data_IF_339702533741
#
_entry.id   IF_339702533741
#
_cell.length_a   1.000
_cell.length_b   1.000
_cell.length_c   1.000
_cell.angle_alpha   90.00
_cell.angle_beta   90.00
_cell.angle_gamma   90.00
#
_symmetry.space_group_name_H-M   'P 1'
#
loop_
_entity.id
_entity.type
_entity.pdbx_description
1 polymer ?
#
# COMPACT_ATOMS: atom_id res chain seq x y z
N UNK A 1 -2.38 -10.02 -14.87
CA UNK A 1 -1.88 -9.39 -13.57
C UNK A 1 -2.01 -9.31 -12.09
N UNK A 2 -1.19 -10.34 -12.04
CA UNK A 2 -0.70 -10.88 -10.74
C UNK A 2 -0.93 -9.82 -9.82
N UNK A 3 0.12 -8.79 -9.64
CA UNK A 3 0.14 -7.58 -8.93
C UNK A 3 -1.14 -6.52 -8.99
N UNK A 4 -2.14 -6.51 -10.08
CA UNK A 4 -3.37 -5.56 -10.41
C UNK A 4 -4.39 -6.51 -9.08
N UNK A 5 -4.55 -7.62 -8.93
CA UNK A 5 -5.22 -8.28 -8.25
C UNK A 5 -4.82 -8.18 -6.45
N UNK A 6 -3.48 -8.04 -6.43
CA UNK A 6 -2.83 -7.63 -4.95
C UNK A 6 -2.92 -6.20 -4.88
N UNK A 7 -3.28 -5.33 -5.61
CA UNK A 7 -3.58 -3.56 -5.50
C UNK A 7 -4.80 -3.63 -4.96
N UNK A 8 -5.88 -4.19 -5.75
CA UNK A 8 -7.39 -4.46 -5.96
C UNK A 8 -7.54 -4.95 -4.09
N UNK A 9 -7.01 -5.66 -3.82
CA UNK A 9 -6.75 -6.41 -2.44
C UNK A 9 -6.36 -5.61 -1.33
N UNK A 10 -5.35 -4.94 -1.55
CA UNK A 10 -4.91 -4.60 -0.38
C UNK A 10 -5.22 -2.69 -0.48
N UNK A 11 -5.90 -2.38 -1.54
CA UNK A 11 -7.35 -1.68 -1.00
C UNK A 11 -8.32 -1.89 -0.33
N UNK A 12 -9.12 -3.01 -0.18
CA UNK A 12 -10.00 -3.60 0.68
C UNK A 12 -9.64 -3.69 1.46
N UNK A 13 -8.32 -4.01 1.97
CA UNK A 13 -7.91 -4.17 3.87
C UNK A 13 -8.31 -3.20 4.55
N UNK A 14 -8.44 -1.86 3.57
CA UNK A 14 -9.22 -0.22 4.12
C UNK A 14 -10.58 -1.15 4.84
N UNK A 15 -10.25 -1.02 6.46
CA UNK A 15 -11.43 -1.34 7.09
C UNK A 15 -12.45 -0.08 7.73
N UNK A 16 -13.03 0.44 6.20
CA UNK A 16 -14.01 1.20 6.16
C UNK A 16 -15.05 0.78 6.64
N UNK A 17 -15.58 0.88 7.87
CA UNK A 17 -16.69 0.86 8.55
C UNK A 17 -17.70 1.51 8.00
N UNK A 18 -18.39 1.52 6.88
CA UNK A 18 -19.84 2.27 6.78
C UNK A 18 -20.75 2.01 7.37
N UNK A 19 -21.39 2.31 8.07
CA UNK A 19 -22.45 2.21 9.20
C UNK A 19 -23.73 1.78 7.72
N UNK A 20 -24.60 0.73 7.61
CA UNK A 20 -25.47 0.20 6.69
C UNK A 20 -26.39 -0.27 7.62
N UNK A 21 -27.58 0.74 7.71
CA UNK A 21 -29.09 0.10 8.57
C UNK A 21 -28.60 0.72 10.38
N UNK A 22 -27.38 1.76 10.90
CA UNK A 22 -27.44 1.48 12.01
C UNK A 22 -26.27 0.31 12.51
N UNK A 23 -26.20 -0.36 12.02
CA UNK A 23 -25.18 -1.71 11.98
C UNK A 23 -23.30 -1.27 11.61
N UNK A 24 -22.44 -1.36 12.30
CA UNK A 24 -21.40 -1.41 11.59
C UNK A 24 -21.00 -2.34 10.97
N UNK A 25 -21.71 -2.49 9.49
CA UNK A 25 -21.39 -3.73 8.73
C UNK A 25 -19.72 -3.33 7.77
N UNK A 26 -18.68 -4.08 8.27
CA UNK A 26 -17.67 -3.85 7.17
C UNK A 26 -18.32 -4.46 5.98
N UNK A 27 -18.60 -3.16 4.81
CA UNK A 27 -19.03 -3.65 3.55
C UNK A 27 -17.61 -4.15 2.61
N UNK A 28 -16.75 -4.23 2.92
CA UNK A 28 -15.46 -4.88 2.22
C UNK A 28 -14.67 -6.23 3.10
N UNK A 29 -15.60 -7.31 3.98
CA UNK A 29 -15.52 -8.54 4.67
C UNK A 29 -13.80 -8.40 3.80
N UNK A 30 -12.57 -8.21 5.01
CA UNK A 30 -11.41 -8.93 5.16
C UNK A 30 -11.30 -10.10 3.83
N UNK A 31 -11.94 -11.47 4.26
CA UNK A 31 -11.77 -12.27 3.33
C UNK A 31 -11.99 -12.02 2.08
N UNK A 32 -11.98 -10.80 1.29
CA UNK A 32 -12.47 -10.64 0.32
C UNK A 32 -11.21 -10.03 -0.31
N UNK A 33 -10.55 -9.27 0.66
CA UNK A 33 -9.51 -8.79 0.19
C UNK A 33 -8.12 -9.67 0.34
N UNK A 34 -8.22 -10.89 0.97
CA UNK A 34 -7.56 -11.99 1.00
C UNK A 34 -7.85 -13.29 0.41
N UNK A 35 -8.84 -12.93 -0.63
CA UNK A 35 -9.01 -14.19 -1.61
C UNK A 35 -8.76 -13.10 -2.96
N UNK A 36 -8.39 -11.75 -3.08
CA UNK A 36 -8.11 -10.91 -4.44
C UNK A 36 -6.48 -10.90 -4.43
N UNK A 37 -6.24 -11.25 -3.26
CA UNK A 37 -4.81 -11.18 -2.57
C UNK A 37 -4.20 -12.48 -3.02
N UNK A 38 -5.05 -13.80 -2.74
CA UNK A 38 -4.52 -15.08 -2.73
C UNK A 38 -4.56 -15.36 -4.34
N UNK A 39 -5.80 -14.68 -5.03
CA UNK A 39 -5.44 -14.97 -7.04
C UNK A 39 -4.24 -14.22 -6.77
N UNK A 40 -3.83 -13.26 -6.91
CA UNK A 40 -3.22 -12.52 -7.24
C UNK A 40 -1.31 -12.94 -6.76
N UNK A 41 -1.40 -13.86 -5.73
CA UNK A 41 0.00 -14.74 -5.26
C UNK A 41 0.16 -15.66 -6.08
N UNK A 42 -1.01 -16.15 -6.64
CA UNK A 42 -0.99 -17.48 -7.12
C UNK A 42 -0.42 -17.05 -8.65
N UNK A 43 -0.93 -15.96 -9.67
CA UNK A 43 -0.45 -15.34 -10.16
C UNK A 43 1.31 -15.26 -10.69
N UNK A 44 1.12 -14.38 -9.46
CA UNK A 44 2.54 -14.09 -9.29
C UNK A 44 3.81 -15.54 -8.68
N UNK A 45 3.12 -16.50 -8.30
CA UNK A 45 4.26 -17.43 -8.00
C UNK A 45 4.54 -18.52 -8.50
N UNK A 46 3.66 -18.54 -9.93
CA UNK A 46 4.05 -19.32 -11.28
C UNK A 46 5.07 -18.95 -11.75
N UNK A 47 5.91 -17.59 -10.86
CA UNK A 47 6.29 -16.96 -12.32
C UNK A 47 8.00 -16.76 -10.95
N UNK A 48 7.67 -16.59 -9.96
CA UNK A 48 8.50 -16.11 -8.74
C UNK A 48 7.72 -16.97 -7.48
N UNK A 49 9.08 -17.58 -6.90
CA UNK A 49 8.67 -18.19 -5.38
C UNK A 49 8.91 -17.11 -4.60
N UNK A 50 9.38 -16.25 -4.75
CA UNK A 50 9.37 -14.93 -3.72
C UNK A 50 8.20 -14.45 -3.06
N UNK A 51 6.88 -15.46 -3.65
CA UNK A 51 5.54 -14.60 -2.78
C UNK A 51 5.35 -16.02 -2.18
N UNK A 52 5.95 -16.78 -1.90
CA UNK A 52 5.24 -18.49 -1.95
C UNK A 52 4.96 -18.20 -0.27
N UNK A 53 5.73 -17.49 1.11
CA UNK A 53 5.21 -17.21 2.18
C UNK A 53 3.92 -16.03 2.17
N UNK A 54 4.16 -15.39 1.55
CA UNK A 54 2.88 -14.52 1.64
C UNK A 54 1.61 -15.40 1.24
N UNK A 55 1.27 -15.85 0.35
CA UNK A 55 0.92 -16.89 -0.33
C UNK A 55 0.14 -18.02 1.02
N UNK A 56 0.47 -18.07 1.83
CA UNK A 56 0.59 -18.86 2.94
C UNK A 56 -0.33 -18.19 4.01
N UNK A 57 0.00 -17.07 4.80
CA UNK A 57 -0.69 -16.00 5.29
C UNK A 57 -2.03 -16.34 4.48
N UNK A 58 -1.75 -15.73 3.45
CA UNK A 58 -3.30 -15.26 2.73
C UNK A 58 -3.90 -16.64 3.11
N UNK A 59 -3.45 -17.57 2.84
CA UNK A 59 -4.36 -18.95 3.17
C UNK A 59 -4.63 -18.94 4.58
N UNK A 60 -4.61 -18.45 5.45
CA UNK A 60 -4.61 -18.83 6.87
C UNK A 60 -5.11 -17.10 7.09
N UNK A 61 -4.95 -16.57 6.36
CA UNK A 61 -6.22 -14.85 6.79
C UNK A 61 -7.40 -15.04 6.48
N UNK A 62 -7.82 -15.79 5.14
CA UNK A 62 -9.08 -16.38 5.06
C UNK A 62 -10.17 -16.88 6.00
N UNK A 63 -9.58 -18.14 6.83
CA UNK A 63 -10.24 -18.51 7.86
C UNK A 63 -10.44 -17.54 8.70
N UNK A 64 -9.21 -16.80 9.14
CA UNK A 64 -9.00 -16.15 10.41
C UNK A 64 -9.93 -14.74 10.46
N UNK A 65 -9.96 -14.55 9.04
CA UNK A 65 -10.48 -12.83 8.70
C UNK A 65 -12.49 -13.52 9.20
N UNK A 66 -12.78 -14.81 8.07
CA UNK A 66 -14.02 -15.31 8.15
C UNK A 66 -14.46 -15.29 9.90
N UNK A 67 -13.91 -15.67 10.45
CA UNK A 67 -14.11 -15.64 12.02
C UNK A 67 -14.30 -15.11 12.98
N UNK A 68 -13.33 -14.22 12.92
CA UNK A 68 -13.70 -12.60 13.06
C UNK A 68 -15.12 -11.68 12.81
N UNK A 69 -15.55 -11.51 11.36
CA UNK A 69 -16.08 -11.20 10.78
C UNK A 69 -17.44 -11.93 11.18
N UNK A 70 -17.35 -13.02 11.41
CA UNK A 70 -18.78 -13.84 11.97
C UNK A 70 -19.16 -13.32 13.67
N UNK A 71 -17.71 -13.71 14.63
CA UNK A 71 -17.92 -13.16 15.84
C UNK A 71 -18.46 -11.55 15.94
N UNK A 72 -17.97 -10.83 15.13
CA UNK A 72 -18.29 -9.44 14.88
C UNK A 72 -19.73 -9.05 14.87
N UNK A 73 -20.00 -10.04 13.91
CA UNK A 73 -21.55 -10.56 13.56
C UNK A 73 -22.64 -10.32 14.59
N UNK A 74 -22.27 -12.02 15.26
CA UNK A 74 -23.09 -12.62 16.11
C UNK A 74 -22.91 -11.64 17.92
N UNK A 75 -21.89 -10.92 17.91
CA UNK A 75 -22.02 -9.55 18.88
C UNK A 75 -22.70 -8.51 18.55
N UNK A 76 -22.94 -8.00 17.33
CA UNK A 76 -23.33 -6.84 16.93
C UNK A 76 -25.29 -7.04 16.55
N UNK A 77 -25.40 -8.72 16.88
CA UNK A 77 -26.82 -9.03 16.81
C UNK A 77 -26.95 -9.40 18.10
N UNK A 78 -26.59 -9.34 18.70
CA UNK A 78 -26.46 -9.58 20.68
C UNK A 78 -26.65 -11.00 20.74
N UNK A 79 -26.70 -12.18 19.76
CA UNK A 79 -26.86 -13.23 19.90
C UNK A 79 -25.99 -14.08 20.69
N UNK A 80 -24.52 -13.77 21.44
CA UNK A 80 -23.29 -13.72 22.04
C UNK A 80 -22.68 -12.71 22.54
N UNK A 81 -22.65 -12.44 24.34
CA UNK A 81 -22.01 -11.46 24.53
C UNK A 81 -20.60 -12.46 25.37
N UNK A 82 -19.51 -11.79 24.87
CA UNK A 82 -17.92 -11.95 25.35
C UNK A 82 -17.70 -10.72 26.59
N UNK A 83 -17.12 -11.35 27.24
CA UNK A 83 -16.16 -10.30 28.20
C UNK A 83 -15.58 -9.17 27.46
N UNK A 84 -15.88 -8.25 27.79
CA UNK A 84 -14.83 -7.43 27.10
C UNK A 84 -13.42 -7.12 27.27
N UNK A 85 -12.59 -7.83 28.01
CA UNK A 85 -11.31 -8.97 27.82
C UNK A 85 -10.98 -8.99 26.93
N UNK A 86 -12.24 -10.30 26.83
CA UNK A 86 -11.97 -11.67 25.25
C UNK A 86 -12.01 -10.94 24.31
N UNK A 87 -12.90 -9.84 24.00
CA UNK A 87 -13.11 -9.32 23.04
C UNK A 87 -12.11 -8.44 22.10
N UNK A 88 -11.16 -7.44 23.43
CA UNK A 88 -10.18 -6.58 23.39
C UNK A 88 -9.15 -7.41 22.52
N UNK A 89 -8.66 -8.95 23.11
CA UNK A 89 -7.35 -9.62 23.27
C UNK A 89 -7.41 -9.85 21.56
N UNK A 90 -8.91 -10.48 21.63
CA UNK A 90 -9.40 -10.95 20.28
C UNK A 90 -8.96 -10.23 18.77
N UNK A 91 -9.64 -8.50 19.00
CA UNK A 91 -8.91 -7.59 18.11
C UNK A 91 -7.35 -7.26 17.92
N UNK A 92 -6.83 -7.22 19.00
CA UNK A 92 -5.50 -7.15 19.14
C UNK A 92 -4.40 -8.50 18.65
N UNK A 93 -5.25 -9.55 18.59
CA UNK A 93 -4.76 -10.50 18.03
C UNK A 93 -4.60 -10.78 16.25
N UNK A 94 -6.15 -10.21 16.14
CA UNK A 94 -5.78 -9.96 14.54
C UNK A 94 -5.09 -8.99 13.85
N UNK A 95 -5.36 -7.91 14.61
CA UNK A 95 -4.65 -6.83 14.47
C UNK A 95 -3.07 -6.59 14.23
N UNK A 96 -2.28 -7.99 14.90
CA UNK A 96 -1.42 -8.10 14.97
C UNK A 96 -1.05 -9.27 13.59
N UNK A 97 -1.85 -9.91 13.56
CA UNK A 97 -1.78 -10.97 12.12
C UNK A 97 -2.17 -9.82 11.13
N UNK A 98 -2.67 -9.00 10.89
CA UNK A 98 -2.54 -8.03 9.51
C UNK A 98 -1.26 -7.62 9.50
N UNK A 99 -0.60 -6.99 10.46
CA UNK A 99 0.68 -6.34 10.57
C UNK A 99 1.65 -7.48 9.99
N UNK A 100 1.96 -8.58 11.00
CA UNK A 100 2.17 -9.46 10.61
C UNK A 100 2.41 -9.64 8.99
N UNK A 101 1.22 -9.89 8.21
CA UNK A 101 0.68 -10.31 6.90
C UNK A 101 1.37 -9.13 6.14
N UNK A 102 1.15 -8.08 6.71
CA UNK A 102 1.61 -6.99 5.68
C UNK A 102 3.02 -6.84 5.64
N UNK A 103 3.82 -7.11 6.73
CA UNK A 103 5.57 -6.98 6.42
C UNK A 103 5.63 -7.94 5.66
N UNK A 104 4.77 -9.63 5.64
CA UNK A 104 5.45 -10.79 5.03
C UNK A 104 4.85 -9.79 3.38
N UNK A 105 3.99 -9.21 3.18
CA UNK A 105 3.71 -8.96 1.48
C UNK A 105 5.31 -7.76 0.89
N UNK A 106 5.45 -6.54 2.52
CA UNK A 106 6.65 -5.86 1.71
C UNK A 106 7.81 -6.52 1.78
N UNK A 107 8.28 -7.65 2.49
CA UNK A 107 9.28 -8.48 2.37
C UNK A 107 9.47 -9.22 1.03
N UNK A 108 8.33 -9.89 0.20
CA UNK A 108 8.15 -10.38 -0.84
C UNK A 108 8.58 -9.13 -1.56
N UNK A 109 8.05 -8.13 -2.15
CA UNK A 109 8.16 -7.11 -2.64
C UNK A 109 10.02 -6.69 -2.57
N UNK A 110 10.28 -7.13 -1.26
CA UNK A 110 11.24 -6.00 -1.38
C UNK A 110 12.60 -7.44 -1.99
N UNK A 111 11.98 -8.56 -2.13
CA UNK A 111 12.83 -9.43 -2.27
C UNK A 111 12.88 -9.88 -4.55
N UNK A 112 11.56 -9.30 -4.93
CA UNK A 112 11.32 -9.30 -6.07
C UNK A 112 12.31 -8.21 -6.60
N UNK A 113 11.96 -7.09 -5.99
CA UNK A 113 12.44 -5.56 -6.60
C UNK A 113 14.01 -5.93 -6.74
N UNK A 114 14.90 -6.91 -5.71
CA UNK A 114 16.10 -7.05 -5.51
C UNK A 114 16.80 -8.17 -7.01
N UNK A 115 15.79 -9.02 -7.02
CA UNK A 115 15.88 -9.98 -7.94
C UNK A 115 15.67 -8.84 -9.58
N UNK A 116 15.11 -7.94 -9.84
CA UNK A 116 14.56 -7.34 -10.94
C UNK A 116 15.72 -6.23 -11.04
N UNK A 117 16.59 -6.09 -10.10
CA UNK A 117 17.27 -5.19 -9.63
C UNK A 117 17.00 -3.29 -9.64
N UNK A 118 15.86 -3.42 -9.13
CA UNK A 118 15.02 -2.11 -9.65
C UNK A 118 15.07 -1.40 -7.98
N UNK A 119 16.45 -0.55 -7.56
CA UNK A 119 16.90 -0.14 -6.89
C UNK A 119 15.91 0.93 -6.16
N UNK A 120 15.67 1.77 -6.58
CA UNK A 120 14.27 2.63 -6.48
C UNK A 120 13.33 1.84 -5.66
N UNK A 121 12.57 0.70 -6.04
CA UNK A 121 11.73 0.07 -5.50
C UNK A 121 12.29 -0.29 -4.37
N UNK A 122 13.07 -1.14 -4.14
CA UNK A 122 13.97 -1.94 -3.19
C UNK A 122 14.00 -0.65 -1.89
N UNK A 123 14.36 0.18 -1.94
CA UNK A 123 14.46 1.02 -0.78
C UNK A 123 13.62 1.80 -0.39
N UNK A 124 12.26 1.93 -1.36
CA UNK A 124 10.94 2.19 -1.11
C UNK A 124 10.41 1.04 -0.55
N UNK A 125 10.37 -0.06 -0.52
CA UNK A 125 9.76 -1.46 -0.12
C UNK A 125 10.29 -1.50 1.77
N UNK A 126 11.67 -0.99 1.73
CA UNK A 126 12.21 -0.96 2.78
C UNK A 126 11.77 0.11 4.05
N UNK A 127 11.89 1.25 3.41
CA UNK A 127 10.79 2.07 4.03
C UNK A 127 9.69 2.30 3.90
N UNK A 128 8.66 1.75 3.90
CA UNK A 128 7.20 1.10 3.38
C UNK A 128 6.75 0.16 4.89
N UNK A 129 8.25 -0.73 5.00
CA UNK A 129 8.00 -1.57 6.14
C UNK A 129 7.95 -1.27 7.37
N UNK A 130 9.20 0.08 7.46
CA UNK A 130 9.16 0.81 8.99
C UNK A 130 8.17 1.61 8.90
N UNK A 131 7.28 2.75 8.00
CA UNK A 131 6.46 3.41 8.29
C UNK A 131 5.03 2.25 8.38
N UNK A 132 5.17 0.87 8.06
CA UNK A 132 4.14 0.32 8.70
C UNK A 132 3.81 0.03 9.87
N UNK A 133 5.13 -0.23 10.24
CA UNK A 133 5.20 -0.37 12.27
C UNK A 133 5.05 0.43 13.05
N UNK A 134 5.32 2.31 12.16
CA UNK A 134 5.11 3.21 12.85
C UNK A 134 3.66 3.58 12.62
N UNK A 135 3.17 3.61 11.49
CA UNK A 135 1.50 3.62 11.84
C UNK A 135 0.71 2.76 12.58
N UNK A 136 0.76 1.91 12.20
CA UNK A 136 0.35 0.59 13.31
C UNK A 136 0.30 1.01 14.71
N UNK A 137 1.70 1.51 15.53
CA UNK A 137 1.93 1.53 16.58
C UNK A 137 0.64 3.38 17.16
N UNK A 138 0.70 3.78 16.10
CA UNK A 138 0.28 5.21 16.13
C UNK A 138 -1.27 4.80 16.29
N UNK A 139 -1.86 4.06 15.22
CA UNK A 139 -3.10 3.80 15.12
C UNK A 139 -3.98 3.02 16.52
N UNK A 140 -3.01 1.90 16.72
CA UNK A 140 -3.48 0.61 17.85
C UNK A 140 -3.08 1.61 19.53
N UNK A 141 -1.85 2.47 19.74
CA UNK A 141 -1.64 3.13 20.71
C UNK A 141 -1.97 4.69 21.26
N UNK A 142 -2.25 5.34 19.87
CA UNK A 142 -2.34 6.80 20.01
C UNK A 142 -2.75 7.66 21.35
N UNK A 143 -4.00 6.70 21.91
CA UNK A 143 -4.24 7.00 22.94
C UNK A 143 -3.30 7.02 24.61
N UNK A 144 -2.34 5.95 24.40
CA UNK A 144 -0.93 5.87 25.44
C UNK A 144 -0.20 6.42 25.27
N UNK A 145 0.26 7.05 23.83
CA UNK A 145 1.02 7.80 23.57
C UNK A 145 1.24 9.06 23.66
N UNK A 146 -0.02 9.54 23.83
CA UNK A 146 -0.54 10.76 24.36
C UNK A 146 -0.83 11.02 25.33
N UNK A 147 -0.93 10.29 26.32
CA UNK A 147 -0.82 10.55 27.96
C UNK A 147 0.45 10.35 28.19
N UNK A 148 1.60 9.94 27.36
CA UNK A 148 2.83 9.82 27.68
C UNK A 148 3.58 11.47 27.99
N UNK A 149 2.71 12.25 27.13
CA UNK A 149 3.25 13.56 26.53
C UNK A 149 2.14 14.72 27.53
N UNK A 150 1.38 14.11 28.64
CA UNK A 150 -0.21 14.69 28.98
C UNK A 150 -0.54 15.02 28.56
N UNK A 151 -1.13 14.64 27.55
CA UNK A 151 -2.66 14.67 26.68
C UNK A 151 -3.14 14.08 26.26
N UNK A 152 -4.53 14.28 27.25
CA UNK A 152 -5.70 14.03 27.23
C UNK A 152 -6.43 13.84 25.98
N UNK A 153 -6.63 13.31 25.06
CA UNK A 153 -7.40 13.12 23.99
C UNK A 153 -8.87 12.42 24.46
N UNK A 154 -9.97 13.10 23.68
CA UNK A 154 -11.32 12.52 23.46
C UNK A 154 -11.44 11.82 22.60
N UNK A 155 -12.04 10.45 23.10
CA UNK A 155 -12.13 9.44 22.42
C UNK A 155 -12.41 9.43 20.61
N UNK A 156 -13.46 10.46 20.39
CA UNK A 156 -13.38 11.28 18.61
C UNK A 156 -12.05 11.58 18.20
N UNK A 157 -11.18 12.07 19.03
CA UNK A 157 -10.19 12.41 18.60
C UNK A 157 -9.31 11.20 17.92
N UNK A 158 -9.00 10.43 19.18
CA UNK A 158 -8.22 8.78 19.20
C UNK A 158 -8.41 8.18 18.00
N UNK A 159 -9.78 8.21 17.87
CA UNK A 159 -10.71 7.08 16.64
C UNK A 159 -10.01 7.80 15.29
N UNK A 160 -10.46 9.13 15.26
CA UNK A 160 -9.90 9.76 14.07
C UNK A 160 -8.29 10.01 13.66
N UNK A 161 -7.26 9.52 14.70
CA UNK A 161 -6.47 9.93 14.73
C UNK A 161 -5.92 8.09 13.86
N UNK A 162 -6.63 7.35 14.46
CA UNK A 162 -5.92 5.99 14.22
C UNK A 162 -6.40 5.51 12.57
N UNK A 163 -7.87 5.79 12.63
CA UNK A 163 -8.33 5.99 10.72
C UNK A 163 -7.66 6.82 10.03
N UNK A 164 -6.84 7.65 10.35
CA UNK A 164 -6.12 8.95 9.10
C UNK A 164 -4.50 8.13 9.40
N UNK A 165 -3.94 7.08 10.39
CA UNK A 165 -2.91 6.27 10.48
C UNK A 165 -3.01 5.15 9.92
N UNK A 166 -3.99 4.49 9.29
CA UNK A 166 -4.42 3.25 9.13
C UNK A 166 -4.88 3.77 7.12
N UNK A 167 -5.13 4.67 6.98
CA UNK A 167 -5.29 5.17 5.77
C UNK A 167 -4.10 5.79 4.83
N UNK A 168 -3.29 6.46 5.49
CA UNK A 168 -1.82 6.49 5.19
C UNK A 168 -0.82 5.56 5.15
N UNK A 169 -1.02 4.35 6.17
CA UNK A 169 -0.30 2.72 6.00
C UNK A 169 -1.07 2.16 4.66
N UNK A 170 -1.80 2.14 4.20
CA UNK A 170 -2.74 1.96 3.13
C UNK A 170 -2.32 2.53 1.55
N UNK A 171 -2.41 3.58 1.88
CA UNK A 171 -2.20 4.45 0.72
C UNK A 171 -0.40 4.35 0.62
N UNK A 172 0.78 4.64 1.60
CA UNK A 172 2.01 4.33 1.37
C UNK A 172 2.27 3.19 0.57
N UNK A 173 1.36 1.83 1.41
CA UNK A 173 1.86 0.67 0.19
C UNK A 173 1.12 0.15 -0.82
N UNK A 174 0.19 0.74 -0.69
CA UNK A 174 -0.77 0.81 -2.18
C UNK A 174 0.03 1.10 -3.27
N UNK A 175 0.62 2.58 -2.79
CA UNK A 175 1.82 3.21 -4.04
C UNK A 175 3.04 2.28 -4.40
N UNK A 176 3.31 1.44 -3.33
CA UNK A 176 4.95 0.95 -3.45
C UNK A 176 3.84 -0.69 -4.71
N UNK A 177 2.93 -1.02 -4.19
CA UNK A 177 1.94 -1.96 -4.95
C UNK A 177 2.56 -2.02 -6.32
N UNK A 178 1.64 -0.47 -6.66
CA UNK A 178 1.15 -0.29 -8.05
C UNK A 178 2.78 0.60 -8.59
N UNK A 179 3.42 0.67 -7.65
CA UNK A 179 4.74 0.63 -8.28
C UNK A 179 5.31 -0.79 -8.77
N UNK A 180 5.29 -1.44 -8.14
CA UNK A 180 6.31 -2.63 -8.67
C UNK A 180 4.71 -2.90 -10.16
N UNK A 181 3.28 -2.42 -9.91
CA UNK A 181 2.76 -3.81 -11.03
C UNK A 181 3.31 -2.25 -12.39
N UNK A 182 3.77 -1.05 -11.87
CA UNK A 182 4.00 -0.38 -13.31
C UNK A 182 5.49 -0.51 -13.90
N UNK A 183 6.51 -1.14 -13.13
CA UNK A 183 7.88 -1.53 -13.38
C UNK A 183 7.95 -2.86 -13.16
N UNK A 184 7.56 -3.74 -13.03
CA UNK A 184 8.01 -5.81 -12.60
C UNK A 184 6.91 -5.82 -13.49
N UNK A 185 7.06 -5.92 -14.73
CA UNK A 185 5.75 -6.82 -15.35
C UNK A 185 6.60 -8.31 -15.28
N UNK A 186 5.72 -9.47 -14.87
CA UNK A 186 6.61 -10.63 -14.97
C UNK A 186 5.78 -11.68 -16.52
N UNK A 187 6.72 -12.10 -16.54
CA UNK A 187 6.85 -13.19 -18.22
C UNK A 187 5.41 -13.70 -18.03
N UNK A 188 4.68 -13.14 -19.29
CA UNK A 188 3.43 -13.89 -19.48
C UNK A 188 2.33 -13.42 -18.89
N UNK A 189 2.47 -12.14 -18.58
CA UNK A 189 1.51 -10.83 -18.26
C UNK A 189 1.51 -9.26 -19.12
N UNK A 190 1.56 -10.37 -20.27
CA UNK A 190 2.40 -8.82 -21.65
C UNK A 190 0.83 -8.74 -22.20
N UNK A 191 -0.11 -7.88 -21.59
CA UNK A 191 -0.48 -6.89 -22.38
C UNK A 191 -0.65 -5.34 -22.60
N UNK A 192 0.82 -5.04 -22.13
CA UNK A 192 1.45 -3.83 -22.11
C UNK A 192 2.62 -4.39 -23.42
N UNK A 193 2.39 -3.33 -24.38
CA UNK A 193 3.09 -3.58 -25.81
C UNK A 193 4.33 -3.04 -25.00
N UNK A 194 5.42 -3.18 -24.74
CA UNK A 194 7.02 -2.46 -24.75
C UNK A 194 7.19 -1.18 -24.56
N UNK A 195 6.35 -0.67 -24.06
CA UNK A 195 6.22 1.44 -24.12
C UNK A 195 7.30 1.11 -22.76
N UNK A 196 8.58 0.46 -22.90
CA UNK A 196 9.62 1.39 -22.45
C UNK A 196 9.35 2.99 -22.94
N UNK A 197 8.49 3.62 -23.77
CA UNK A 197 8.43 5.07 -24.02
C UNK A 197 7.37 5.48 -23.45
N UNK A 198 7.19 5.63 -22.16
CA UNK A 198 6.44 6.37 -21.54
C UNK A 198 6.99 7.05 -20.50
N UNK A 199 7.69 7.92 -21.71
CA UNK A 199 8.65 9.03 -21.43
C UNK A 199 7.31 9.86 -20.87
N UNK A 200 6.81 9.78 -19.22
CA UNK A 200 6.09 11.28 -18.63
C UNK A 200 7.23 12.09 -18.34
N UNK A 201 7.95 13.10 -19.20
CA UNK A 201 8.81 13.66 -18.38
C UNK A 201 8.83 14.16 -17.55
N UNK A 202 9.75 14.40 -15.99
CA UNK A 202 9.30 14.77 -14.71
C UNK A 202 8.78 16.10 -15.13
N UNK A 203 8.58 16.94 -14.26
CA UNK A 203 8.58 18.68 -14.40
C UNK A 203 9.74 19.40 -14.54
N UNK A 204 10.66 18.47 -13.97
CA UNK A 204 11.85 19.04 -13.67
C UNK A 204 13.13 19.04 -15.38
N UNK A 205 12.63 17.96 -16.03
CA UNK A 205 13.08 17.54 -17.60
C UNK A 205 12.23 19.01 -18.36
N UNK A 206 11.24 19.04 -17.90
CA UNK A 206 10.32 19.91 -19.37
C UNK A 206 11.34 21.54 -18.71
N UNK A 207 11.78 22.04 -17.23
CA UNK A 207 12.16 23.03 -17.14
C UNK A 207 13.45 22.99 -17.80
N UNK A 208 14.27 22.10 -17.87
CA UNK A 208 15.92 22.07 -17.96
C UNK A 208 16.07 21.81 -19.71
N UNK A 209 14.75 20.98 -20.50
CA UNK A 209 14.66 21.13 -21.85
C UNK A 209 14.31 22.47 -22.38
N UNK A 210 13.32 23.30 -21.71
CA UNK A 210 12.91 24.91 -22.05
C UNK A 210 14.20 25.88 -21.59
N UNK A 211 15.15 25.23 -20.82
CA UNK A 211 16.56 26.18 -20.35
C UNK A 211 16.83 26.17 -21.61
N UNK A 212 17.38 25.32 -22.29
CA UNK A 212 18.28 24.75 -23.41
C UNK A 212 18.09 24.83 -24.51
N UNK A 213 16.65 24.91 -24.93
CA UNK A 213 16.12 25.39 -26.17
C UNK A 213 16.47 26.88 -26.21
N UNK A 214 15.73 27.91 -24.80
CA UNK A 214 16.47 28.97 -24.86
C UNK A 214 17.83 29.66 -24.56
N UNK A 215 18.48 28.89 -24.12
CA UNK A 215 20.19 28.81 -24.82
C UNK A 215 20.92 28.81 -26.22
N UNK A 216 20.01 27.79 -26.97
CA UNK A 216 20.29 27.40 -28.32
C UNK A 216 19.71 28.67 -29.27
N UNK A 217 18.94 29.15 -28.89
CA UNK A 217 17.73 30.03 -29.76
C UNK A 217 19.07 31.77 -29.61
N UNK A 218 19.13 31.64 -28.28
CA UNK A 218 20.25 32.97 -28.30
C UNK A 218 21.43 32.70 -28.64
N UNK A 219 22.04 31.22 -28.89
CA UNK A 219 23.63 31.08 -29.30
C UNK A 219 23.20 31.45 -31.36
N UNK A 220 22.00 30.90 -31.71
CA UNK A 220 21.40 31.50 -32.92
C UNK A 220 21.83 32.73 -33.44
N UNK A 221 20.82 33.48 -32.67
CA UNK A 221 20.86 34.74 -33.02
C UNK A 221 21.90 35.72 -32.54
N UNK A 222 23.41 35.21 -32.17
CA UNK A 222 24.64 35.73 -31.47
C UNK A 222 25.48 35.23 -32.93
N UNK A 223 25.54 34.27 -33.82
CA UNK A 223 25.83 33.65 -34.90
C UNK A 223 25.14 34.53 -36.11
N UNK A 224 24.29 34.61 -36.37
CA UNK A 224 23.44 35.83 -37.13
C UNK A 224 24.01 36.93 -37.31
N UNK A 225 24.34 37.74 -36.16
CA UNK A 225 25.07 39.38 -36.17
C UNK A 225 26.15 38.78 -36.34
N UNK A 226 26.93 38.04 -36.10
CA UNK A 226 28.42 37.68 -36.47
C UNK A 226 28.75 37.84 -37.87
N UNK A 227 27.98 37.10 -38.79
CA UNK A 227 28.12 36.70 -39.77
C UNK A 227 27.50 37.79 -40.98
N UNK A 228 26.49 39.29 -40.24
CA UNK A 228 26.42 40.11 -41.25
C UNK A 228 27.29 41.16 -40.79
N UNK A 229 28.82 41.41 -40.29
CA UNK A 229 29.28 42.22 -40.45
C UNK A 229 30.87 42.29 -40.40
N UNK A 230 30.93 40.85 -41.16
CA UNK A 230 31.91 40.67 -42.20
C UNK A 230 31.29 40.49 -43.88
N UNK A 231 30.32 41.69 -44.32
CA UNK A 231 29.99 41.60 -45.50
C UNK A 231 29.90 43.08 -45.38
#
# INVERSE_FOLDING_TARGET
MGFGWMFLGYCLLLGTNIEFLGVPVDITPDVIAFLLMLKGFNVANEHCECFRISRIFAMIGIPTSLIVTALDLFINMKVITFSPAVAMTLSYAYDIFKLAYTLVLLYSLYLISTQVEVDKLRKKAARCAIYTVIFFFLAESSATIFSWFGVTLSSAYTAAIAMLADALCIVINATLVFGCYMRICLEGDEDMPDNREHKYKTPFEYFERRQALDAAEKAKKQNVHHHKKKK
#
